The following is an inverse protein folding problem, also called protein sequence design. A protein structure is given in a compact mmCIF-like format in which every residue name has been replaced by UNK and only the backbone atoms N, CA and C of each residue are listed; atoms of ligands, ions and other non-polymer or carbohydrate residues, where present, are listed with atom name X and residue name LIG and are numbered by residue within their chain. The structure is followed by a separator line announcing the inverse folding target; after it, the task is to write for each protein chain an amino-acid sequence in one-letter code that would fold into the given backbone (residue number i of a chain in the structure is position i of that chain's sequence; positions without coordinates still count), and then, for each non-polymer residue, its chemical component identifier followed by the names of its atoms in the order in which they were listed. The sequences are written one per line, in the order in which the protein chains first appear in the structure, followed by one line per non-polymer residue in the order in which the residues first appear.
data_IF_254809390409
#
_entry.id   IF_254809390409
#
_cell.length_a   1.000
_cell.length_b   1.000
_cell.length_c   1.000
_cell.angle_alpha   90.00
_cell.angle_beta   90.00
_cell.angle_gamma   90.00
#
_symmetry.space_group_name_H-M   'P 1'
#
loop_
_entity.id
_entity.type
_entity.pdbx_description
1 polymer ?
#
# COMPACT_ATOMS: atom_id res chain seq x y z
N UNK A 1 11.96 -1.30 27.28
CA UNK A 1 12.02 -1.26 25.83
C UNK A 1 13.05 -0.11 25.35
N UNK A 2 14.20 -0.64 24.87
CA UNK A 2 15.07 0.06 24.25
C UNK A 2 14.65 1.03 22.43
N UNK A 3 14.44 2.71 22.81
CA UNK A 3 14.51 3.02 21.07
C UNK A 3 16.10 3.21 20.38
N UNK A 4 16.16 2.50 20.19
CA UNK A 4 17.86 2.50 19.20
C UNK A 4 17.30 3.42 18.16
N UNK A 5 18.28 4.54 17.74
CA UNK A 5 18.63 5.44 16.91
C UNK A 5 19.98 5.93 16.53
N UNK A 6 20.55 6.68 15.36
CA UNK A 6 22.21 7.34 15.23
C UNK A 6 22.61 7.31 16.23
N UNK A 7 22.54 7.94 17.30
CA UNK A 7 23.25 8.75 17.98
C UNK A 7 23.17 7.60 19.30
N UNK A 8 22.27 6.71 19.68
CA UNK A 8 21.98 5.47 20.39
C UNK A 8 22.58 4.38 20.46
N UNK A 9 23.56 4.24 20.30
CA UNK A 9 24.87 3.03 19.62
C UNK A 9 24.64 1.61 20.16
N UNK A 10 24.30 2.04 21.81
CA UNK A 10 24.29 0.77 22.48
C UNK A 10 23.08 -0.23 21.65
N UNK A 11 23.67 -1.60 22.32
CA UNK A 11 22.70 -3.07 22.17
C UNK A 11 22.21 -3.47 22.74
N UNK A 12 20.44 -3.70 23.13
CA UNK A 12 19.76 -4.49 23.31
C UNK A 12 18.97 -5.46 23.09
N UNK A 13 18.33 -6.34 23.60
CA UNK A 13 17.65 -7.51 23.66
C UNK A 13 16.67 -7.29 23.06
N UNK A 14 15.58 -6.04 23.44
CA UNK A 14 14.65 -5.55 22.81
C UNK A 14 14.20 -4.35 22.16
N UNK A 15 14.84 -4.22 21.11
CA UNK A 15 14.44 -3.33 20.09
C UNK A 15 13.09 -3.30 19.37
N UNK A 16 12.60 -3.43 19.39
CA UNK A 16 11.33 -3.46 18.96
C UNK A 16 9.98 -3.92 19.62
N UNK A 17 8.76 -3.18 19.20
CA UNK A 17 7.40 -3.69 20.08
C UNK A 17 6.23 -3.22 19.32
N UNK A 18 4.87 -3.77 19.13
CA UNK A 18 3.88 -3.80 18.35
C UNK A 18 3.08 -2.96 19.47
N UNK A 19 2.31 -2.19 18.57
CA UNK A 19 1.10 -1.60 19.13
C UNK A 19 0.09 -0.78 18.63
N UNK A 20 -0.97 -1.11 18.67
CA UNK A 20 -1.86 -0.31 17.66
C UNK A 20 -1.59 -1.07 16.30
N UNK A 21 -1.36 -2.18 16.10
CA UNK A 21 -0.93 -2.35 14.36
C UNK A 21 0.03 -2.34 13.87
N UNK A 22 1.27 -1.31 14.75
CA UNK A 22 2.32 -0.87 14.24
C UNK A 22 3.50 -1.75 15.23
N UNK A 23 4.45 -1.66 14.26
CA UNK A 23 5.97 -2.08 14.70
C UNK A 23 7.07 -1.52 14.87
N UNK A 24 7.16 -1.03 15.74
CA UNK A 24 7.85 0.40 16.42
C UNK A 24 9.93 -0.63 16.25
N UNK A 25 10.57 0.00 15.45
CA UNK A 25 11.73 -0.63 15.27
C UNK A 25 12.52 0.31 14.76
N UNK A 26 13.89 0.34 14.68
CA UNK A 26 15.41 1.01 13.82
C UNK A 26 14.76 1.41 12.52
N UNK A 27 14.74 1.93 11.80
CA UNK A 27 14.73 2.24 10.41
C UNK A 27 15.41 3.23 9.87
N UNK A 28 15.49 2.79 8.48
CA UNK A 28 16.38 3.73 7.56
C UNK A 28 15.42 5.34 7.18
N UNK A 29 15.64 6.50 7.61
CA UNK A 29 15.02 7.27 7.33
C UNK A 29 15.60 8.81 6.42
N UNK A 30 15.31 8.90 5.50
CA UNK A 30 15.68 9.83 4.54
C UNK A 30 15.33 11.67 5.42
N UNK A 31 16.60 12.47 5.44
CA UNK A 31 16.01 13.76 5.88
C UNK A 31 15.84 14.94 4.16
N UNK A 32 15.47 16.25 4.51
CA UNK A 32 15.22 16.37 3.27
C UNK A 32 16.66 17.28 2.84
N UNK A 33 17.82 17.60 3.57
CA UNK A 33 18.91 16.82 2.36
C UNK A 33 19.74 15.74 2.00
N UNK A 34 18.57 14.73 1.84
CA UNK A 34 18.84 13.78 1.44
C UNK A 34 20.03 12.37 2.23
N UNK A 35 20.76 12.79 3.35
CA UNK A 35 21.21 12.09 3.94
C UNK A 35 20.07 11.13 4.98
N UNK A 36 20.83 9.78 4.69
CA UNK A 36 20.06 8.93 5.18
C UNK A 36 20.63 8.21 7.00
N UNK A 37 19.95 8.67 7.86
CA UNK A 37 19.89 8.43 9.08
C UNK A 37 18.78 7.03 9.73
N UNK A 38 19.24 6.39 10.69
CA UNK A 38 18.75 5.74 11.62
C UNK A 38 17.72 6.19 12.82
N UNK A 39 15.96 6.58 12.16
CA UNK A 39 14.90 6.86 13.41
C UNK A 39 14.21 5.26 13.78
N UNK A 40 13.96 5.31 15.20
CA UNK A 40 12.97 4.95 15.55
C UNK A 40 11.40 5.09 15.52
N UNK A 41 10.84 4.47 14.25
CA UNK A 41 9.39 4.72 13.70
C UNK A 41 8.54 4.04 13.36
N UNK A 42 7.23 3.84 13.64
CA UNK A 42 6.83 3.21 13.33
C UNK A 42 6.45 2.79 12.29
N UNK A 43 5.79 1.32 11.48
CA UNK A 43 5.29 0.95 10.58
C UNK A 43 4.18 -0.59 10.41
N UNK A 44 3.14 -0.60 9.61
CA UNK A 44 2.44 -1.51 9.28
C UNK A 44 3.34 -2.62 10.40
N UNK A 45 2.61 -3.70 11.08
CA UNK A 45 2.87 -4.33 11.58
C UNK A 45 2.68 -5.57 10.53
N UNK A 46 3.78 -6.82 10.58
CA UNK A 46 3.20 -7.85 9.93
C UNK A 46 2.17 -8.81 9.97
N UNK A 47 1.72 -8.43 11.00
CA UNK A 47 0.34 -9.28 11.18
C UNK A 47 -0.91 -8.24 10.77
N UNK A 48 -1.06 -7.17 11.26
CA UNK A 48 -1.91 -6.37 10.52
C UNK A 48 -1.75 -6.40 8.84
N UNK A 49 -0.40 -5.81 7.90
CA UNK A 49 -0.24 -6.53 6.67
C UNK A 49 -0.89 -7.91 6.48
N UNK A 50 -0.63 -8.86 7.19
CA UNK A 50 -0.81 -10.22 6.99
C UNK A 50 -2.83 -10.07 6.72
N UNK A 51 -3.25 -9.63 7.88
CA UNK A 51 -5.10 -9.28 7.88
C UNK A 51 -5.41 -8.65 6.73
N UNK A 52 -4.94 -7.53 6.47
CA UNK A 52 -5.30 -6.68 5.12
C UNK A 52 -5.18 -7.51 3.58
N UNK A 53 -3.98 -8.54 3.76
CA UNK A 53 -4.05 -9.51 2.62
C UNK A 53 -5.13 -10.46 2.50
N UNK A 54 -5.28 -11.21 3.80
CA UNK A 54 -6.33 -12.00 4.08
C UNK A 54 -7.89 -11.35 3.76
N UNK A 55 -7.81 -9.96 3.68
CA UNK A 55 -9.18 -9.40 3.50
C UNK A 55 -9.19 -9.38 2.44
N UNK A 56 -8.04 -8.29 1.62
CA UNK A 56 -8.19 -8.77 0.04
C UNK A 56 -8.55 -10.17 -0.62
N UNK A 57 -7.98 -11.37 0.12
CA UNK A 57 -8.09 -12.49 -0.66
C UNK A 57 -9.79 -12.94 -0.69
N UNK A 58 -10.54 -12.33 0.89
CA UNK A 58 -11.68 -12.99 0.84
C UNK A 58 -12.60 -12.18 -0.30
N UNK A 59 -12.19 -11.29 -0.63
CA UNK A 59 -13.26 -10.30 -1.41
C UNK A 59 -13.18 -11.35 -3.05
N UNK A 60 -12.06 -11.93 -3.57
CA UNK A 60 -12.41 -13.05 -4.32
C UNK A 60 -12.48 -12.28 -5.54
N UNK A 61 -11.62 -11.25 -5.74
CA UNK A 61 -12.22 -10.16 -6.88
C UNK A 61 -11.68 -10.80 -8.24
N UNK A 62 -11.01 -11.64 -8.36
CA UNK A 62 -11.02 -12.76 -9.94
C UNK A 62 -11.76 -13.61 -10.06
N UNK A 63 -13.33 -13.81 -9.76
CA UNK A 63 -14.00 -14.23 -9.64
C UNK A 63 -15.48 -13.47 -9.95
N UNK A 64 -15.07 -12.42 -9.74
CA UNK A 64 -15.98 -11.34 -9.68
C UNK A 64 -16.27 -10.75 -11.23
N UNK A 65 -16.32 -11.33 -12.55
CA UNK A 65 -16.10 -11.08 -13.65
C UNK A 65 -17.64 -9.79 -14.34
N UNK A 66 -18.26 -10.58 -13.60
CA UNK A 66 -19.70 -9.50 -14.04
C UNK A 66 -19.26 -7.79 -13.06
N UNK A 67 -19.04 -8.23 -12.01
CA UNK A 67 -19.13 -6.47 -11.39
C UNK A 67 -17.78 -5.58 -12.45
N UNK A 68 -18.52 -4.39 -12.80
CA UNK A 68 -17.91 -2.91 -13.27
C UNK A 68 -17.03 -2.87 -12.58
N UNK A 69 -15.40 -2.35 -13.25
CA UNK A 69 -14.67 -1.20 -12.48
C UNK A 69 -15.41 -0.10 -11.56
N UNK A 70 -16.71 0.22 -11.68
CA UNK A 70 -16.99 1.31 -10.91
C UNK A 70 -17.32 0.69 -9.73
N UNK A 71 -18.17 -0.76 -10.01
CA UNK A 71 -18.59 -0.94 -8.93
C UNK A 71 -17.34 -1.29 -7.94
N UNK A 72 -16.13 -2.58 -8.70
CA UNK A 72 -15.19 -2.84 -7.65
C UNK A 72 -14.60 -0.98 -7.15
N UNK A 73 -14.65 -0.18 -7.60
CA UNK A 73 -14.09 1.20 -7.14
C UNK A 73 -15.32 1.45 -5.69
N UNK A 74 -16.21 1.38 -5.94
CA UNK A 74 -17.37 1.94 -4.40
C UNK A 74 -17.12 0.71 -3.54
N UNK A 75 -17.20 -0.39 -3.96
CA UNK A 75 -17.29 -1.32 -2.65
C UNK A 75 -15.75 -1.22 -1.88
N UNK A 76 -14.59 -1.45 -2.80
CA UNK A 76 -13.02 -1.78 -1.74
C UNK A 76 -12.73 0.19 -1.50
N UNK A 77 -13.05 0.96 -2.02
CA UNK A 77 -12.43 2.16 -1.99
C UNK A 77 -12.39 3.14 -0.56
N UNK A 78 -13.40 2.43 0.04
CA UNK A 78 -13.86 2.94 1.34
C UNK A 78 -12.66 2.04 2.86
N UNK A 79 -12.40 0.45 2.48
CA UNK A 79 -11.86 -0.32 2.96
C UNK A 79 -10.18 0.25 2.77
N UNK A 80 -9.69 0.78 1.61
CA UNK A 80 -8.71 0.84 1.29
C UNK A 80 -8.27 2.21 1.50
N UNK A 81 -9.09 2.92 1.50
CA UNK A 81 -8.99 4.21 2.22
C UNK A 81 -8.96 4.36 3.43
N UNK A 82 -9.04 3.76 4.21
CA UNK A 82 -9.20 3.52 5.99
C UNK A 82 -7.84 2.86 6.08
N UNK A 83 -7.18 2.23 5.12
CA UNK A 83 -5.78 1.21 5.19
C UNK A 83 -4.83 2.63 5.31
N UNK A 84 -4.72 3.45 3.79
CA UNK A 84 -4.22 4.38 3.82
C UNK A 84 -4.00 5.49 4.55
N UNK A 85 -5.21 5.79 5.74
CA UNK A 85 -5.35 6.80 6.21
C UNK A 85 -4.84 6.43 8.06
N UNK A 86 -4.44 5.54 7.96
CA UNK A 86 -4.48 4.66 9.22
C UNK A 86 -3.14 4.11 9.72
N UNK A 87 -2.44 4.14 8.02
CA UNK A 87 -1.12 3.44 8.21
C UNK A 87 -0.18 4.18 7.27
N UNK A 88 -0.99 5.31 6.39
CA UNK A 88 -0.36 5.93 5.80
C UNK A 88 1.18 6.83 5.50
N UNK A 89 1.07 7.10 7.01
CA UNK A 89 1.33 8.77 7.89
C UNK A 89 3.21 8.17 8.21
N UNK A 90 3.25 6.79 8.54
CA UNK A 90 4.87 6.86 9.30
C UNK A 90 5.91 5.93 8.13
N UNK A 91 5.24 5.06 7.39
CA UNK A 91 6.31 4.51 6.42
C UNK A 91 5.62 3.23 5.29
N UNK A 92 5.74 4.18 4.63
CA UNK A 92 4.90 4.03 3.08
C UNK A 92 5.17 2.75 2.58
N UNK A 93 6.51 2.61 2.69
CA UNK A 93 7.05 1.45 1.69
C UNK A 93 6.82 -0.14 2.19
N UNK A 94 6.33 -0.16 3.91
CA UNK A 94 5.57 -1.15 4.41
C UNK A 94 4.22 -1.62 4.03
N UNK A 95 3.30 -0.32 4.37
CA UNK A 95 2.31 -0.81 3.41
C UNK A 95 2.29 -0.90 1.81
N UNK A 96 2.90 -0.26 0.93
CA UNK A 96 3.01 -0.44 -0.22
C UNK A 96 2.97 -1.46 -0.79
N UNK A 97 3.69 -3.05 -0.20
CA UNK A 97 3.87 -4.23 -0.01
C UNK A 97 2.37 -4.88 -0.43
N UNK A 98 1.46 -4.31 0.94
CA UNK A 98 0.22 -4.66 0.69
C UNK A 98 -0.91 -4.14 -0.73
N UNK A 99 -0.64 -2.92 -0.80
CA UNK A 99 -1.26 -2.08 -1.97
C UNK A 99 -0.81 -2.53 -3.32
N UNK A 100 0.52 -3.27 -3.18
CA UNK A 100 1.10 -4.08 -4.62
C UNK A 100 0.08 -5.63 -4.84
N UNK A 101 0.30 -6.42 -3.76
CA UNK A 101 -0.90 -7.06 -3.24
C UNK A 101 -2.28 -6.77 -4.00
N UNK A 102 -2.68 -6.03 -3.31
CA UNK A 102 -3.79 -5.55 -4.27
C UNK A 102 -4.08 -5.20 -5.61
N UNK A 103 -3.38 -4.57 -6.26
CA UNK A 103 -2.85 -4.60 -7.38
C UNK A 103 -2.62 -5.00 -7.99
N UNK A 104 -2.14 -6.32 -7.71
CA UNK A 104 -1.72 -7.81 -8.50
C UNK A 104 -3.25 -8.33 -8.94
N UNK A 105 -4.03 -8.32 -8.01
CA UNK A 105 -5.04 -8.97 -8.19
C UNK A 105 -6.21 -8.21 -8.99
N UNK A 106 -6.27 -6.66 -9.21
CA UNK A 106 -7.06 -6.22 -9.59
C UNK A 106 -6.74 -6.32 -11.19
N UNK A 107 -5.23 -6.37 -11.46
CA UNK A 107 -4.30 -6.78 -12.53
C UNK A 107 -5.31 -8.21 -13.33
N UNK A 108 -4.90 -9.22 -11.97
CA UNK A 108 -5.62 -10.57 -13.15
C UNK A 108 -7.01 -10.57 -12.91
N UNK A 109 -7.79 -9.75 -12.18
CA UNK A 109 -9.15 -9.52 -12.58
C UNK A 109 -9.38 -8.88 -13.67
N UNK A 110 -8.52 -8.15 -14.34
CA UNK A 110 -8.63 -7.39 -15.53
C UNK A 110 -8.54 -8.10 -17.07
N UNK A 111 -7.22 -8.98 -16.55
CA UNK A 111 -6.96 -9.70 -17.79
C UNK A 111 -7.91 -11.31 -17.79
N UNK A 112 -9.17 -11.40 -16.45
CA UNK A 112 -9.76 -11.90 -16.58
C UNK A 112 -11.34 -11.68 -17.10
N UNK A 113 -11.67 -10.37 -17.25
CA UNK A 113 -12.78 -10.13 -17.33
C UNK A 113 -12.37 -9.66 -19.16
N UNK A 114 -11.36 -8.95 -19.49
CA UNK A 114 -11.29 -8.00 -20.92
C UNK A 114 -10.42 -8.98 -21.87
N UNK A 115 -11.06 -10.09 -22.79
CA UNK A 115 -10.48 -10.63 -23.46
C UNK A 115 -9.27 -10.28 -24.67
N UNK A 116 -8.82 -9.08 -25.01
CA UNK A 116 -7.64 -8.08 -24.77
C UNK A 116 -6.68 -7.99 -24.34
N UNK A 117 -6.71 -7.99 -22.82
CA UNK A 117 -5.98 -8.06 -21.73
C UNK A 117 -5.76 -9.52 -21.78
N UNK A 118 -5.99 -10.65 -22.00
CA UNK A 118 -5.91 -11.87 -21.05
C UNK A 118 -4.64 -12.12 -21.87
N UNK A 119 -3.35 -12.47 -20.82
CA UNK A 119 -2.43 -12.78 -20.74
C UNK A 119 -1.45 -11.69 -20.86
N UNK A 120 -1.86 -10.51 -20.95
CA UNK A 120 -1.27 -9.16 -20.98
C UNK A 120 -0.84 -8.27 -19.56
N UNK A 121 -0.24 -8.72 -18.69
CA UNK A 121 0.12 -8.03 -17.49
C UNK A 121 0.48 -6.98 -17.73
N UNK A 122 1.50 -6.48 -18.18
CA UNK A 122 1.65 -5.35 -18.16
C UNK A 122 0.55 -4.25 -18.93
N UNK A 123 0.11 -4.51 -19.84
CA UNK A 123 -0.80 -3.86 -20.64
C UNK A 123 -2.46 -3.76 -19.39
N UNK A 124 -2.61 -4.97 -18.65
CA UNK A 124 -3.43 -4.72 -18.18
C UNK A 124 -3.23 -3.81 -16.45
N UNK A 125 -2.17 -3.72 -16.11
CA UNK A 125 -1.55 -2.45 -15.06
C UNK A 125 -1.71 -1.24 -15.56
N UNK A 126 -1.01 -1.21 -16.57
CA UNK A 126 -1.04 0.67 -17.79
C UNK A 126 -3.11 0.66 -17.43
N UNK A 127 -3.95 -0.15 -18.34
CA UNK A 127 -4.62 -0.07 -18.84
C UNK A 127 -5.99 0.46 -16.66
N UNK A 128 -5.47 0.11 -15.90
CA UNK A 128 -5.84 -0.11 -14.49
C UNK A 128 -5.60 1.47 -13.89
N UNK A 129 -4.18 2.09 -14.66
CA UNK A 129 -3.25 2.91 -13.98
C UNK A 129 -3.88 3.92 -14.72
N UNK A 130 -4.62 3.81 -16.22
CA UNK A 130 -5.54 4.75 -17.10
C UNK A 130 -6.58 5.04 -16.51
N UNK A 131 -6.99 4.26 -15.49
CA UNK A 131 -8.68 4.13 -15.34
C UNK A 131 -8.36 5.27 -13.89
N UNK A 132 -7.44 4.77 -12.94
CA UNK A 132 -7.47 5.91 -11.84
C UNK A 132 -6.99 6.97 -12.21
N UNK A 133 -6.54 7.45 -13.35
CA UNK A 133 -5.89 8.47 -13.59
C UNK A 133 -7.57 9.38 -14.26
N UNK A 134 -8.49 8.70 -15.02
CA UNK A 134 -9.34 9.37 -15.94
C UNK A 134 -10.27 9.71 -14.40
N UNK A 135 -10.67 8.80 -13.46
CA UNK A 135 -11.55 8.57 -12.43
C UNK A 135 -11.31 10.07 -11.17
N UNK A 136 -9.69 10.20 -11.11
CA UNK A 136 -9.23 11.57 -10.56
C UNK A 136 -9.17 12.98 -11.06
N UNK A 137 -9.57 12.95 -12.65
CA UNK A 137 -9.60 14.32 -13.94
C UNK A 137 -11.27 14.63 -13.89
N UNK A 138 -11.81 13.21 -13.79
CA UNK A 138 -13.64 13.66 -13.56
C UNK A 138 -14.34 14.17 -12.68
N UNK A 139 -13.54 14.55 -11.28
CA UNK A 139 -13.83 15.25 -10.77
C UNK A 139 -14.68 14.12 -9.34
N UNK A 140 -15.09 13.21 -10.18
CA UNK A 140 -16.32 12.46 -9.16
C UNK A 140 -15.31 12.28 -7.97
N UNK A 141 -16.62 13.09 -6.77
CA UNK A 141 -15.72 13.35 -5.74
C UNK A 141 -15.96 12.40 -4.96
N UNK A 142 -14.72 12.57 -4.06
CA UNK A 142 -14.26 11.93 -2.93
C UNK A 142 -14.17 10.50 -2.45
N UNK A 143 -13.63 9.69 -3.28
CA UNK A 143 -13.61 7.88 -3.59
C UNK A 143 -11.94 7.51 -4.64
N UNK A 144 -11.47 8.56 -5.03
CA UNK A 144 -10.61 7.97 -6.30
C UNK A 144 -9.15 8.39 -5.83
N UNK A 145 -8.34 9.02 -4.59
CA UNK A 145 -6.98 9.28 -4.53
C UNK A 145 -5.99 8.51 -4.47
N UNK A 146 -6.23 7.04 -4.31
CA UNK A 146 -4.91 6.07 -3.91
C UNK A 146 -4.49 5.40 -5.32
N UNK A 147 -4.55 5.58 -6.40
CA UNK A 147 -3.96 5.12 -7.35
C UNK A 147 -3.03 5.51 -8.22
N UNK A 148 -2.99 7.06 -7.53
CA UNK A 148 -1.72 7.91 -8.70
C UNK A 148 -0.81 9.28 -7.16
N UNK A 149 -0.92 8.81 -6.28
CA UNK A 149 -0.40 9.69 -5.00
C UNK A 149 0.81 9.76 -5.22
N UNK A 150 1.59 9.99 -5.90
CA UNK A 150 3.19 10.96 -6.12
C UNK A 150 3.39 10.64 -4.91
N UNK A 151 2.70 11.47 -3.46
CA UNK A 151 3.28 11.38 -1.99
C UNK A 151 3.49 9.53 -1.45
N UNK A 152 3.46 8.48 -2.53
CA UNK A 152 4.27 7.37 -2.16
C UNK A 152 5.31 7.13 -2.60
N UNK A 153 6.32 7.89 -3.58
CA UNK A 153 7.43 8.13 -4.44
C UNK A 153 8.61 8.84 -3.00
N UNK A 154 8.55 8.51 -1.80
CA UNK A 154 9.31 9.52 -0.94
C UNK A 154 10.45 8.77 -0.29
N UNK A 155 11.39 8.52 -2.15
CA UNK A 155 12.87 7.88 -1.35
C UNK A 155 13.22 6.85 -0.40
N UNK A 156 11.97 6.43 -0.04
CA UNK A 156 12.19 5.16 1.26
C UNK A 156 12.98 4.31 0.29
N UNK A 157 14.38 3.87 1.09
CA UNK A 157 15.21 2.51 0.45
C UNK A 157 14.23 1.58 0.42
N UNK A 158 14.25 1.23 -0.85
CA UNK A 158 14.01 -0.16 -0.79
C UNK A 158 14.76 -1.45 -0.17
N UNK A 159 14.40 -1.68 0.94
CA UNK A 159 15.06 -2.50 1.51
C UNK A 159 14.88 -3.95 0.65
#
# INVERSE_FOLDING_TARGET
MYCKDEDRRRDHPHTSFDFLGFTFRPRRSKNRWGKYFINFSPAVSNQAGKEMRQETRRWRLHLRSDKSHEDLSRMFSPVVRGWINYYGSFYKSALYRTLKHLNRILVRWAMRKFQRLRRHQRRAGYWLGRIARKERNLGYSRTGRWASDRRLDDGSPVS
#
